data_IF_772202343672
#
_entry.id   IF_772202343672
#
_cell.length_a   1.000
_cell.length_b   1.000
_cell.length_c   1.000
_cell.angle_alpha   90.00
_cell.angle_beta   90.00
_cell.angle_gamma   90.00
#
_symmetry.space_group_name_H-M   'P 1'
#
loop_
_entity.id
_entity.type
_entity.pdbx_description
1 polymer ?
#
# COMPACT_ATOMS: atom_id res chain seq x y z
N UNK A 1 21.06 2.20 18.85
CA UNK A 1 21.02 2.05 17.80
C UNK A 1 19.36 1.88 17.60
N UNK A 2 18.70 2.25 16.40
CA UNK A 2 17.02 1.80 16.10
C UNK A 2 17.15 0.50 15.98
N UNK A 3 15.97 -0.09 16.55
CA UNK A 3 15.79 -2.01 15.58
C UNK A 3 15.43 -1.71 14.44
N UNK A 4 15.68 -2.51 13.84
CA UNK A 4 15.67 -2.18 12.29
C UNK A 4 14.25 -3.10 12.56
N UNK A 5 13.06 -2.19 11.39
CA UNK A 5 11.39 -2.55 11.10
C UNK A 5 11.52 -3.04 10.10
N UNK A 6 11.20 -4.54 9.97
CA UNK A 6 10.56 -5.06 8.49
C UNK A 6 9.22 -5.18 8.46
N UNK A 7 8.61 -5.11 7.42
CA UNK A 7 7.04 -5.16 7.68
C UNK A 7 6.80 -6.33 6.42
N UNK A 8 5.29 -7.29 6.73
CA UNK A 8 4.99 -8.42 6.40
C UNK A 8 4.32 -7.96 5.21
N UNK A 9 4.96 -8.42 3.65
CA UNK A 9 4.20 -8.48 2.56
C UNK A 9 3.11 -9.58 2.34
N UNK A 10 2.80 -10.55 3.09
CA UNK A 10 1.75 -11.49 3.02
C UNK A 10 1.26 -11.85 4.35
N UNK A 11 -0.18 -12.17 5.05
CA UNK A 11 -0.15 -12.52 6.47
C UNK A 11 0.59 -13.80 7.31
N UNK A 12 0.82 -14.78 6.84
CA UNK A 12 1.38 -15.89 6.80
C UNK A 12 2.85 -16.02 6.83
N UNK A 13 3.38 -14.96 7.19
CA UNK A 13 4.43 -14.45 7.03
C UNK A 13 5.31 -13.47 8.24
N UNK A 14 4.32 -13.88 9.28
CA UNK A 14 5.10 -13.11 10.85
C UNK A 14 6.46 -13.53 11.05
N UNK A 15 6.47 -15.05 11.03
CA UNK A 15 7.42 -15.58 11.67
C UNK A 15 8.55 -15.13 10.92
N UNK A 16 8.73 -15.31 9.51
CA UNK A 16 9.94 -15.01 8.84
C UNK A 16 10.38 -13.94 9.17
N UNK A 17 9.68 -12.84 8.95
CA UNK A 17 9.73 -11.50 8.71
C UNK A 17 10.15 -11.18 10.63
N UNK A 18 9.93 -11.38 11.28
CA UNK A 18 10.17 -11.87 12.45
C UNK A 18 11.53 -12.12 12.90
N UNK A 19 12.23 -13.26 12.42
CA UNK A 19 13.57 -13.60 12.10
C UNK A 19 14.35 -13.05 11.34
N UNK A 20 14.10 -12.15 9.89
CA UNK A 20 14.66 -11.10 9.67
C UNK A 20 14.96 -10.05 10.58
N UNK A 21 14.09 -9.26 11.15
CA UNK A 21 14.51 -8.41 12.29
C UNK A 21 15.54 -8.43 13.14
N UNK A 22 15.55 -10.03 13.40
CA UNK A 22 16.59 -10.31 14.43
C UNK A 22 17.62 -10.47 14.08
N UNK A 23 17.92 -11.49 12.77
CA UNK A 23 19.00 -11.52 12.39
C UNK A 23 19.61 -10.36 11.63
N UNK A 24 18.79 -9.42 11.26
CA UNK A 24 19.44 -7.82 10.91
C UNK A 24 19.98 -7.21 11.89
N UNK A 25 19.45 -7.39 13.05
CA UNK A 25 19.79 -6.53 14.53
C UNK A 25 21.00 -7.03 14.95
N UNK A 26 21.28 -8.35 14.72
CA UNK A 26 22.64 -8.91 14.75
C UNK A 26 23.93 -8.75 13.47
N UNK A 27 23.55 -7.79 12.59
CA UNK A 27 24.29 -7.55 11.36
C UNK A 27 24.17 -8.08 10.08
N UNK A 28 23.32 -9.53 10.07
CA UNK A 28 22.97 -10.14 8.96
C UNK A 28 21.83 -9.66 7.90
N UNK A 29 22.19 -9.64 6.82
CA UNK A 29 20.96 -9.15 5.71
C UNK A 29 20.33 -10.04 5.11
N UNK A 30 18.85 -10.96 5.24
CA UNK A 30 18.65 -12.42 4.84
C UNK A 30 17.15 -11.94 4.02
N UNK A 31 17.39 -12.56 3.26
CA UNK A 31 15.89 -12.29 1.97
C UNK A 31 14.76 -12.86 2.88
N UNK A 32 13.74 -12.49 2.77
CA UNK A 32 12.69 -12.62 3.32
C UNK A 32 12.17 -14.41 2.40
N UNK A 33 12.72 -13.99 1.18
CA UNK A 33 12.30 -15.16 0.42
C UNK A 33 13.30 -16.82 0.63
N UNK A 34 14.52 -16.15 1.21
CA UNK A 34 15.00 -17.52 1.83
C UNK A 34 14.15 -17.61 3.37
N UNK A 35 14.44 -17.19 4.08
CA UNK A 35 13.77 -17.58 5.38
C UNK A 35 12.42 -17.96 5.40
N UNK A 36 11.64 -17.98 4.75
CA UNK A 36 10.64 -18.42 4.34
C UNK A 36 10.61 -19.80 3.92
N UNK A 37 11.48 -20.49 2.93
CA UNK A 37 12.18 -21.41 2.64
C UNK A 37 12.46 -22.19 3.30
N UNK A 38 13.24 -21.47 4.83
CA UNK A 38 13.78 -22.31 5.65
C UNK A 38 13.04 -22.64 6.69
N UNK A 39 11.99 -21.66 6.70
CA UNK A 39 11.01 -21.83 8.04
C UNK A 39 9.91 -23.00 7.24
N UNK A 40 9.90 -23.58 6.24
CA UNK A 40 8.98 -24.14 5.89
C UNK A 40 7.57 -23.57 5.58
N UNK A 41 7.26 -22.33 5.50
CA UNK A 41 6.14 -21.53 5.71
C UNK A 41 5.38 -21.98 4.70
N UNK A 42 3.80 -22.34 5.43
CA UNK A 42 2.69 -23.05 4.81
C UNK A 42 1.68 -21.88 4.10
N UNK A 43 0.54 -22.07 3.68
CA UNK A 43 -0.94 -21.60 3.60
C UNK A 43 -0.73 -21.48 5.04
N UNK A 44 -1.08 -21.94 6.27
CA UNK A 44 -0.94 -22.35 7.50
C UNK A 44 -0.32 -21.11 8.40
N UNK A 45 0.63 -20.91 8.08
CA UNK A 45 1.98 -20.04 8.98
C UNK A 45 2.84 -20.43 8.75
N UNK A 46 3.61 -20.17 9.64
CA UNK A 46 5.31 -20.80 10.08
C UNK A 46 4.76 -21.27 11.83
N UNK A 47 5.34 -22.40 12.04
CA UNK A 47 5.21 -23.01 13.42
C UNK A 47 6.08 -22.33 13.98
N UNK A 48 6.48 -22.15 15.55
CA UNK A 48 7.03 -21.91 16.15
C UNK A 48 8.62 -22.79 16.19
N UNK A 49 8.59 -24.19 15.15
CA UNK A 49 9.58 -25.21 15.37
C UNK A 49 10.18 -24.71 13.91
N UNK A 50 9.49 -24.33 12.80
CA UNK A 50 10.18 -24.31 11.78
C UNK A 50 10.79 -22.94 11.91
N UNK A 51 10.64 -21.94 12.40
CA UNK A 51 11.36 -20.66 13.06
C UNK A 51 12.55 -20.74 13.45
N UNK A 52 12.56 -21.67 14.81
CA UNK A 52 13.38 -22.41 15.44
C UNK A 52 14.33 -23.12 14.26
N UNK A 53 14.04 -23.49 13.43
CA UNK A 53 15.07 -24.54 12.30
C UNK A 53 15.20 -23.68 10.97
N UNK A 54 15.19 -22.80 11.16
CA UNK A 54 15.32 -21.82 10.00
C UNK A 54 16.56 -20.58 10.67
N UNK A 55 16.51 -19.97 11.91
CA UNK A 55 16.76 -19.68 12.89
C UNK A 55 18.59 -20.42 12.78
N UNK A 56 18.34 -21.66 13.22
CA UNK A 56 19.76 -22.91 13.43
C UNK A 56 20.11 -22.62 11.87
N UNK A 57 19.47 -22.62 11.10
CA UNK A 57 20.47 -23.00 9.42
C UNK A 57 21.00 -22.17 9.30
N UNK A 58 20.77 -20.79 10.09
CA UNK A 58 21.13 -19.33 9.49
C UNK A 58 22.80 -19.10 10.49
N UNK A 59 22.64 -19.87 11.56
CA UNK A 59 23.56 -20.05 12.54
C UNK A 59 23.31 -19.58 14.14
N UNK A 60 21.81 -19.03 14.09
CA UNK A 60 21.34 -18.95 15.25
C UNK A 60 21.35 -19.99 16.43
N UNK A 61 21.47 -20.64 17.87
CA UNK A 61 21.10 -20.72 18.41
C UNK A 61 19.65 -20.93 19.26
N UNK A 62 19.03 -21.70 19.11
CA UNK A 62 17.25 -21.45 20.11
C UNK A 62 17.13 -22.11 20.64
N UNK A 63 15.87 -21.88 21.61
CA UNK A 63 15.41 -22.54 22.36
C UNK A 63 14.05 -22.04 22.77
N UNK A 64 13.01 -22.78 22.62
CA UNK A 64 11.86 -22.26 23.05
C UNK A 64 11.73 -22.56 24.13
N UNK A 65 10.61 -21.89 25.04
CA UNK A 65 10.63 -21.86 26.23
C UNK A 65 9.01 -21.37 26.58
N UNK A 66 8.80 -21.79 27.69
CA UNK A 66 7.48 -21.56 28.15
C UNK A 66 7.76 -20.72 29.77
N UNK A 67 7.51 -19.39 29.95
CA UNK A 67 7.95 -18.62 30.72
C UNK A 67 6.72 -17.76 30.97
N UNK A 68 7.05 -17.57 32.64
CA UNK A 68 6.34 -15.86 33.18
C UNK A 68 6.83 -15.24 32.92
N UNK A 69 6.87 -13.93 33.49
CA UNK A 69 6.82 -12.58 32.91
C UNK A 69 7.99 -11.87 34.02
N UNK A 70 7.82 -12.61 34.86
CA UNK A 70 9.36 -12.35 36.09
C UNK A 70 10.66 -12.95 35.07
N UNK A 71 10.11 -14.31 34.79
CA UNK A 71 11.44 -15.21 34.63
C UNK A 71 12.01 -13.72 32.67
N UNK A 72 10.73 -13.76 32.17
CA UNK A 72 10.96 -13.35 30.74
C UNK A 72 12.21 -11.35 31.13
N UNK A 73 11.66 -10.97 32.14
CA UNK A 73 12.52 -10.03 32.86
C UNK A 73 13.66 -10.40 33.26
N UNK A 74 14.21 -11.47 33.39
CA UNK A 74 15.50 -11.67 34.84
C UNK A 74 16.42 -12.24 33.37
N UNK A 75 15.92 -13.51 32.78
CA UNK A 75 16.65 -14.16 32.08
C UNK A 75 16.70 -14.12 30.66
N UNK A 76 15.97 -13.89 30.00
CA UNK A 76 15.93 -13.70 29.00
C UNK A 76 16.65 -12.90 27.70
N UNK A 77 17.27 -13.39 26.84
CA UNK A 77 17.91 -12.38 25.96
C UNK A 77 17.18 -11.79 24.69
N UNK A 78 17.72 -10.57 24.68
CA UNK A 78 17.06 -9.77 23.90
C UNK A 78 18.02 -9.20 22.24
N UNK A 79 17.40 -8.87 21.45
CA UNK A 79 15.98 -9.48 21.28
C UNK A 79 15.36 -10.79 21.07
N UNK A 80 14.28 -11.23 21.27
CA UNK A 80 13.60 -12.83 21.10
C UNK A 80 11.96 -12.38 20.59
N UNK A 81 12.00 -13.38 19.97
CA UNK A 81 10.35 -13.74 19.42
C UNK A 81 9.38 -14.23 20.19
N UNK A 82 8.42 -13.44 20.43
CA UNK A 82 7.35 -14.00 21.16
C UNK A 82 5.79 -14.41 20.63
N UNK A 83 5.46 -15.79 20.73
CA UNK A 83 4.26 -16.11 20.52
C UNK A 83 2.80 -15.16 20.84
N UNK A 84 2.36 -14.37 19.77
CA UNK A 84 1.01 -13.57 20.00
C UNK A 84 0.16 -13.74 19.71
N UNK A 85 -0.86 -13.62 20.52
CA UNK A 85 -2.16 -13.38 20.65
C UNK A 85 -3.12 -15.35 19.99
N UNK A 86 -2.06 -15.79 19.99
CA UNK A 86 -1.88 -17.22 19.63
C UNK A 86 -2.27 -17.54 18.14
N UNK A 87 -1.88 -16.54 17.33
CA UNK A 87 -1.89 -16.48 16.06
C UNK A 87 -0.86 -15.99 15.56
N UNK A 88 0.19 -15.15 16.01
CA UNK A 88 0.83 -14.17 15.60
C UNK A 88 2.21 -14.09 16.08
N UNK A 89 3.63 -13.82 15.19
CA UNK A 89 4.86 -13.47 16.06
C UNK A 89 4.81 -12.49 16.09
N UNK A 90 5.87 -11.66 17.15
CA UNK A 90 6.37 -10.29 16.68
C UNK A 90 7.43 -10.50 17.84
N UNK A 91 8.70 -9.49 17.44
CA UNK A 91 9.73 -9.46 18.36
C UNK A 91 9.81 -8.57 19.55
N UNK A 92 10.37 -8.87 20.76
CA UNK A 92 10.48 -8.25 21.52
C UNK A 92 11.62 -7.96 21.82
N UNK A 93 12.25 -6.29 21.70
CA UNK A 93 13.67 -6.03 21.56
C UNK A 93 14.02 -5.08 22.34
N UNK A 94 13.40 -4.78 23.49
CA UNK A 94 13.69 -3.67 24.39
C UNK A 94 12.69 -4.26 25.49
N UNK A 95 12.96 -4.30 26.62
CA UNK A 95 12.40 -3.81 28.06
C UNK A 95 12.81 -2.63 29.03
N UNK A 96 12.25 -2.03 29.46
CA UNK A 96 12.53 -0.84 30.02
C UNK A 96 11.84 -0.44 31.26
N UNK A 97 11.49 -0.66 32.41
CA UNK A 97 10.93 -0.27 33.60
C UNK A 97 9.62 -1.11 33.28
N UNK A 98 8.23 -0.63 33.34
CA UNK A 98 7.38 -1.75 32.87
C UNK A 98 6.67 -1.42 31.56
N UNK A 99 7.42 -1.06 30.65
CA UNK A 99 7.30 -0.79 29.02
C UNK A 99 7.98 -1.54 28.21
N UNK A 100 7.27 -2.79 27.51
CA UNK A 100 7.61 -3.37 26.76
C UNK A 100 7.83 -2.70 25.29
N UNK A 101 8.72 -3.04 24.65
CA UNK A 101 9.16 -2.83 23.23
C UNK A 101 8.74 -3.94 22.51
N UNK A 102 8.55 -3.65 21.35
CA UNK A 102 7.87 -5.00 20.43
C UNK A 102 7.90 -4.13 19.46
N UNK A 103 8.58 -4.75 18.33
CA UNK A 103 8.38 -4.99 16.74
C UNK A 103 7.39 -5.43 16.27
N UNK A 104 6.43 -5.71 15.63
CA UNK A 104 5.73 -6.31 15.10
C UNK A 104 5.62 -6.15 13.65
N UNK A 105 5.86 -7.11 12.95
CA UNK A 105 5.95 -7.10 11.94
C UNK A 105 4.68 -6.40 10.89
N UNK A 106 3.18 -6.45 11.20
CA UNK A 106 2.32 -5.95 10.82
C UNK A 106 2.47 -4.39 11.37
N UNK A 107 2.17 -4.37 12.44
CA UNK A 107 1.90 -2.76 12.57
C UNK A 107 3.18 -1.45 13.39
N UNK A 108 4.33 -2.15 12.96
CA UNK A 108 5.67 -1.51 12.95
C UNK A 108 6.23 -1.34 14.59
N UNK A 109 7.09 -0.60 15.26
CA UNK A 109 7.64 -0.60 16.44
C UNK A 109 6.14 -0.21 17.44
N UNK A 110 5.93 -0.83 18.04
CA UNK A 110 4.72 -0.73 19.07
C UNK A 110 5.49 -0.41 20.88
N UNK A 111 4.83 0.01 21.51
CA UNK A 111 4.96 -0.29 23.29
C UNK A 111 4.00 -0.50 24.21
N UNK A 112 4.13 -1.45 24.63
CA UNK A 112 3.05 -1.79 25.48
C UNK A 112 3.32 -1.88 27.04
N UNK A 113 2.19 -1.35 27.62
CA UNK A 113 2.29 -1.80 29.19
C UNK A 113 2.27 -2.80 29.39
N UNK A 114 3.40 -3.22 30.88
CA UNK A 114 2.74 -5.08 31.34
C UNK A 114 1.40 -5.27 31.45
N UNK A 115 0.21 -4.76 31.40
CA UNK A 115 -1.37 -5.19 31.45
C UNK A 115 -1.35 -6.13 30.32
N UNK A 116 -1.49 -4.82 28.96
CA UNK A 116 -1.67 -5.26 27.86
C UNK A 116 -0.72 -5.75 27.24
N UNK A 117 0.23 -5.83 27.75
CA UNK A 117 1.21 -7.01 26.96
C UNK A 117 0.76 -8.76 27.92
N UNK A 118 0.90 -8.39 28.96
CA UNK A 118 -0.09 -9.59 29.45
C UNK A 118 -1.22 -10.48 28.99
N UNK A 119 -1.93 -9.57 28.45
CA UNK A 119 -3.47 -9.85 27.68
C UNK A 119 -2.88 -10.43 26.22
N UNK A 120 -2.33 -10.11 25.60
CA UNK A 120 -1.79 -10.77 24.56
C UNK A 120 -0.86 -11.82 24.19
N UNK A 121 0.32 -11.95 25.02
CA UNK A 121 1.13 -12.40 24.86
C UNK A 121 0.94 -13.94 25.47
N UNK A 122 0.38 -13.95 26.63
CA UNK A 122 -0.10 -14.74 27.29
C UNK A 122 -1.05 -16.13 26.56
N UNK A 123 -0.15 -17.53 26.72
CA UNK A 123 -0.58 -18.27 25.87
C UNK A 123 -1.74 -19.34 27.04
N UNK A 124 -1.53 -19.42 28.55
CA UNK A 124 -2.05 -20.12 29.49
C UNK A 124 -2.54 -19.01 30.14
N UNK A 125 -2.94 -19.03 31.55
CA UNK A 125 -3.20 -18.55 32.74
C UNK A 125 -2.34 -17.67 33.29
N UNK A 126 -1.32 -17.86 32.88
CA UNK A 126 0.32 -17.06 33.90
C UNK A 126 1.40 -17.11 32.41
N UNK A 127 1.54 -18.09 31.82
CA UNK A 127 2.93 -18.21 30.95
C UNK A 127 2.43 -18.12 29.92
N UNK A 128 3.62 -17.07 29.03
CA UNK A 128 3.54 -17.10 27.77
C UNK A 128 4.57 -17.90 27.10
N UNK A 129 4.59 -18.03 25.45
CA UNK A 129 5.80 -18.88 25.05
C UNK A 129 6.78 -17.53 24.32
N UNK A 130 7.97 -18.20 24.47
CA UNK A 130 8.93 -16.93 23.41
C UNK A 130 9.78 -18.47 22.44
N UNK A 131 10.61 -17.89 21.70
CA UNK A 131 11.93 -18.55 21.15
C UNK A 131 13.16 -17.49 21.32
N UNK A 132 14.23 -17.71 21.97
CA UNK A 132 15.37 -17.02 22.52
C UNK A 132 16.26 -17.24 21.25
N UNK A 133 17.17 -16.32 21.04
CA UNK A 133 17.92 -16.39 19.70
C UNK A 133 19.34 -15.73 20.30
N UNK A 134 20.32 -16.77 20.19
CA UNK A 134 21.71 -16.08 20.53
C UNK A 134 22.39 -16.31 19.24
N UNK A 135 23.24 -15.45 18.61
CA UNK A 135 24.02 -15.92 17.15
C UNK A 135 25.14 -16.71 17.85
N UNK A 136 25.68 -17.93 16.88
CA UNK A 136 26.96 -18.72 17.23
C UNK A 136 27.57 -18.26 16.40
N UNK A 137 29.18 -18.89 16.74
CA UNK A 137 30.16 -18.35 15.73
C UNK A 137 29.91 -18.10 14.29
N UNK A 138 29.24 -20.14 13.73
CA UNK A 138 28.95 -19.72 12.55
C UNK A 138 27.79 -18.56 12.01
N UNK A 139 27.15 -18.19 12.84
CA UNK A 139 26.36 -16.57 12.40
C UNK A 139 27.22 -16.37 11.65
N UNK A 140 28.71 -16.01 11.88
CA UNK A 140 29.11 -14.38 11.48
C UNK A 140 30.11 -15.12 10.41
N UNK A 141 30.83 -16.34 10.39
CA UNK A 141 31.41 -17.44 9.71
C UNK A 141 30.25 -17.60 8.15
N UNK A 142 29.32 -18.00 8.28
CA UNK A 142 28.31 -18.34 7.14
C UNK A 142 28.21 -17.13 6.33
N UNK A 143 29.05 -16.66 5.42
CA UNK A 143 28.76 -16.26 4.15
C UNK A 143 27.10 -16.46 3.51
N UNK A 144 26.39 -16.14 4.30
CA UNK A 144 25.15 -15.90 3.34
C UNK A 144 25.29 -14.26 2.94
N UNK A 145 25.31 -13.62 1.83
CA UNK A 145 25.51 -12.99 0.83
C UNK A 145 25.76 -11.87 1.59
N UNK A 146 26.39 -11.21 2.31
CA UNK A 146 26.66 -9.64 2.87
C UNK A 146 27.49 -8.94 1.74
N UNK A 147 26.96 -9.53 0.27
CA UNK A 147 26.60 -8.76 -0.73
C UNK A 147 24.98 -7.55 -0.35
N UNK A 148 26.09 -6.16 -0.25
CA UNK A 148 25.60 -5.40 -0.54
C UNK A 148 25.43 -5.03 -2.29
N UNK A 149 25.78 -6.05 -3.10
CA UNK A 149 25.24 -6.96 -4.17
C UNK A 149 23.99 -7.11 -4.53
N UNK A 150 22.95 -6.34 -4.49
CA UNK A 150 21.77 -6.43 -4.79
C UNK A 150 21.27 -6.62 -3.37
N UNK A 151 20.57 -5.20 -2.44
CA UNK A 151 19.57 -4.74 -2.79
C UNK A 151 18.92 -4.99 -3.74
N UNK A 152 17.66 -5.87 -3.99
CA UNK A 152 17.31 -5.13 -4.85
C UNK A 152 16.28 -4.11 -4.44
N UNK A 153 17.01 -2.51 -4.50
CA UNK A 153 16.11 -1.59 -4.05
C UNK A 153 14.97 -1.99 -4.59
N UNK A 154 13.92 -2.07 -3.77
CA UNK A 154 12.53 -2.08 -4.04
C UNK A 154 12.70 -2.10 -5.25
N UNK A 155 12.12 -2.58 -6.07
CA UNK A 155 11.78 -1.50 -7.68
C UNK A 155 11.15 -1.03 -7.74
N UNK A 156 11.89 0.55 -7.36
CA UNK A 156 10.42 1.58 -7.74
C UNK A 156 9.61 1.81 -8.43
N UNK A 157 8.54 2.27 -8.38
CA UNK A 157 7.70 2.86 -9.45
C UNK A 157 8.43 3.11 -10.54
N UNK A 158 9.69 3.36 -10.49
CA UNK A 158 10.65 3.02 -11.77
C UNK A 158 10.72 2.04 -12.65
N UNK A 159 10.38 0.77 -12.18
CA UNK A 159 9.75 -0.52 -13.30
C UNK A 159 8.36 0.00 -14.37
N UNK A 160 7.91 0.52 -13.43
CA UNK A 160 6.24 0.56 -13.95
C UNK A 160 6.50 1.84 -15.13
N UNK A 161 7.28 3.19 -14.54
CA UNK A 161 7.40 3.56 -15.62
C UNK A 161 8.14 3.42 -17.19
N UNK A 162 8.42 2.07 -17.51
CA UNK A 162 9.04 1.90 -18.44
C UNK A 162 8.03 1.30 -19.67
N UNK A 163 6.60 1.09 -19.10
CA UNK A 163 4.89 0.81 -19.56
C UNK A 163 5.20 1.76 -20.12
N UNK A 164 4.88 3.25 -19.15
CA UNK A 164 4.71 4.20 -19.84
C UNK A 164 5.19 4.89 -20.90
N UNK A 165 6.82 4.65 -20.52
CA UNK A 165 7.65 5.75 -21.56
C UNK A 165 7.36 4.83 -23.27
N UNK A 166 6.81 3.26 -23.24
CA UNK A 166 6.85 2.98 -24.54
C UNK A 166 5.35 3.85 -25.14
N UNK A 167 5.11 4.74 -25.09
CA UNK A 167 3.72 5.26 -25.31
C UNK A 167 4.31 6.60 -25.15
N UNK A 168 5.78 7.04 -25.52
CA UNK A 168 5.88 8.43 -24.93
C UNK A 168 5.36 10.00 -25.76
N UNK A 169 4.78 9.35 -27.62
CA UNK A 169 4.01 9.77 -28.38
C UNK A 169 2.65 10.36 -28.21
N UNK A 170 2.27 9.48 -27.63
CA UNK A 170 0.81 9.92 -26.72
C UNK A 170 0.46 10.44 -25.64
N UNK A 171 2.05 10.05 -24.42
CA UNK A 171 2.06 11.51 -23.89
C UNK A 171 2.07 12.73 -23.85
N UNK A 172 3.01 12.92 -24.53
CA UNK A 172 3.71 14.17 -25.56
C UNK A 172 2.13 15.18 -26.29
N UNK A 173 1.36 14.42 -26.92
CA UNK A 173 -0.42 14.41 -27.02
C UNK A 173 -1.03 14.92 -26.25
N UNK A 174 -1.15 14.25 -24.76
CA UNK A 174 -1.78 13.97 -23.81
C UNK A 174 -1.39 15.79 -23.24
N UNK A 175 0.12 16.05 -22.98
CA UNK A 175 0.41 17.14 -22.42
C UNK A 175 0.25 18.44 -23.75
N UNK A 176 0.34 17.98 -24.55
CA UNK A 176 0.10 19.14 -25.48
C UNK A 176 -1.80 19.90 -25.73
N UNK A 177 -2.69 18.27 -25.35
CA UNK A 177 -3.95 18.89 -25.59
C UNK A 177 -3.95 19.61 -24.14
N UNK A 178 -3.65 18.98 -22.99
CA UNK A 178 -3.28 20.08 -21.52
C UNK A 178 -3.63 21.41 -21.95
N UNK A 179 -2.01 21.91 -22.21
CA UNK A 179 -1.70 23.34 -22.81
C UNK A 179 -3.00 23.85 -23.65
N UNK A 180 -3.62 23.24 -24.51
CA UNK A 180 -3.96 23.65 -24.90
C UNK A 180 -5.60 24.18 -24.67
N UNK A 181 -6.26 22.64 -23.86
CA UNK A 181 -7.26 22.84 -22.82
C UNK A 181 -7.40 23.44 -22.14
N UNK A 182 -5.89 24.12 -21.63
CA UNK A 182 -5.63 25.08 -20.53
C UNK A 182 -5.70 26.36 -20.67
N UNK A 183 -5.03 26.59 -22.32
CA UNK A 183 -5.82 27.81 -22.68
C UNK A 183 -7.11 28.52 -23.48
N UNK A 184 -7.57 27.66 -24.01
CA UNK A 184 -8.88 27.54 -24.14
C UNK A 184 -10.33 28.17 -22.79
N UNK A 185 -9.87 27.21 -21.64
CA UNK A 185 -10.41 27.25 -20.67
C UNK A 185 -10.03 28.67 -19.68
N UNK A 186 -8.90 29.20 -20.13
CA UNK A 186 -8.44 30.46 -19.34
C UNK A 186 -8.61 32.11 -20.61
N UNK A 187 -9.25 31.64 -21.80
CA UNK A 187 -9.40 32.50 -22.74
C UNK A 187 -11.18 32.58 -21.75
N UNK A 188 -12.22 31.75 -21.58
CA UNK A 188 -13.56 32.35 -21.21
C UNK A 188 -13.70 33.22 -20.30
N UNK A 189 -12.93 33.36 -19.06
CA UNK A 189 -13.09 34.73 -18.39
C UNK A 189 -13.13 35.99 -18.59
N UNK A 190 -11.78 35.99 -19.21
CA UNK A 190 -11.70 37.03 -20.69
C UNK A 190 -13.14 37.50 -22.17
N UNK A 191 -13.63 36.47 -22.00
CA UNK A 191 -14.61 36.48 -22.90
C UNK A 191 -15.65 37.51 -22.28
N UNK A 192 -16.05 36.60 -20.41
CA UNK A 192 -17.24 36.97 -19.91
C UNK A 192 -17.22 38.28 -19.53
N UNK A 193 -15.86 38.72 -18.94
CA UNK A 193 -15.23 39.90 -19.06
C UNK A 193 -15.72 41.19 -20.05
N UNK A 194 -15.11 40.61 -21.11
CA UNK A 194 -15.89 41.38 -22.54
C UNK A 194 -17.32 41.93 -22.30
N UNK A 195 -17.92 40.66 -22.37
CA UNK A 195 -19.66 40.98 -22.31
C UNK A 195 -19.93 42.23 -21.48
N UNK A 196 -19.69 41.99 -19.82
CA UNK A 196 -20.11 43.00 -19.01
C UNK A 196 -19.55 44.28 -19.27
N UNK A 197 -18.01 44.51 -19.35
CA UNK A 197 -16.87 46.00 -19.51
C UNK A 197 -17.48 46.31 -20.83
N UNK A 198 -17.60 45.83 -22.01
CA UNK A 198 -18.08 46.22 -23.38
C UNK A 198 -19.54 46.23 -23.43
N UNK A 199 -19.84 44.97 -23.55
CA UNK A 199 -21.49 44.39 -24.16
C UNK A 199 -22.16 45.09 -23.60
N UNK A 200 -22.27 45.02 -22.38
CA UNK A 200 -23.50 45.74 -21.28
C UNK A 200 -22.94 47.01 -21.22
N UNK A 201 -22.02 47.73 -20.58
CA UNK A 201 -22.11 49.08 -20.48
C UNK A 201 -22.51 49.60 -21.76
N UNK A 202 -22.14 49.19 -23.05
CA UNK A 202 -22.27 50.20 -24.15
C UNK A 202 -23.63 49.55 -24.85
N UNK A 203 -24.74 48.98 -24.40
CA UNK A 203 -25.63 48.32 -25.10
C UNK A 203 -25.09 47.80 -26.65
N UNK A 204 -24.02 47.41 -26.68
CA UNK A 204 -24.32 46.72 -28.05
C UNK A 204 -24.25 45.22 -27.66
N UNK A 205 -25.63 44.81 -28.40
CA UNK A 205 -26.11 43.55 -28.69
C UNK A 205 -25.94 42.70 -29.52
N UNK A 206 -25.13 43.27 -30.92
CA UNK A 206 -24.03 42.48 -31.72
C UNK A 206 -22.78 42.04 -31.26
N UNK A 207 -22.38 43.25 -30.28
CA UNK A 207 -20.76 42.66 -29.39
C UNK A 207 -21.28 41.24 -28.74
N UNK A 208 -22.53 41.27 -27.80
CA UNK A 208 -22.58 40.25 -26.94
C UNK A 208 -22.74 39.16 -28.02
N UNK A 209 -23.98 39.22 -29.34
CA UNK A 209 -24.16 38.01 -29.63
C UNK A 209 -22.42 37.39 -30.52
N UNK A 210 -21.52 38.27 -30.96
CA UNK A 210 -20.52 37.72 -31.47
C UNK A 210 -19.38 37.13 -30.60
N UNK A 211 -19.48 37.85 -29.10
CA UNK A 211 -18.94 36.99 -27.76
C UNK A 211 -19.28 35.51 -27.54
N UNK A 212 -20.88 35.69 -27.43
CA UNK A 212 -21.81 34.44 -27.23
C UNK A 212 -21.22 32.86 -28.48
N UNK A 213 -20.90 33.76 -29.59
CA UNK A 213 -20.79 33.08 -30.61
C UNK A 213 -19.13 32.06 -30.74
N UNK A 214 -18.30 32.79 -30.43
CA UNK A 214 -16.80 32.83 -29.86
C UNK A 214 -17.13 32.09 -28.66
N UNK A 215 -17.38 32.39 -27.36
CA UNK A 215 -17.89 31.71 -26.74
C UNK A 215 -17.99 29.99 -26.85
N UNK A 216 -19.27 29.30 -27.71
CA UNK A 216 -19.99 28.78 -28.20
C UNK A 216 -18.71 27.80 -29.32
N UNK A 217 -18.17 28.58 -30.09
CA UNK A 217 -16.82 27.61 -30.70
C UNK A 217 -15.74 27.24 -30.05
N UNK A 218 -15.23 27.95 -29.06
CA UNK A 218 -14.26 27.58 -27.79
C UNK A 218 -14.60 26.04 -27.16
N UNK A 219 -16.04 26.46 -26.80
CA UNK A 219 -16.33 25.31 -26.25
C UNK A 219 -16.47 23.80 -27.00
N UNK A 220 -17.20 24.18 -28.33
CA UNK A 220 -16.67 23.36 -28.84
C UNK A 220 -14.92 22.53 -29.44
N UNK A 221 -14.09 23.42 -29.28
CA UNK A 221 -12.81 23.28 -29.73
C UNK A 221 -12.37 22.47 -28.23
N UNK A 222 -12.77 23.11 -27.25
CA UNK A 222 -12.84 22.00 -25.51
C UNK A 222 -12.84 20.74 -25.47
N UNK A 223 -14.04 20.48 -26.02
CA UNK A 223 -15.23 19.24 -25.89
C UNK A 223 -13.86 18.56 -27.16
N UNK A 224 -13.75 18.68 -28.50
CA UNK A 224 -12.83 17.59 -29.09
C UNK A 224 -11.52 17.58 -28.71
N UNK A 225 -11.12 18.57 -27.66
CA UNK A 225 -9.70 17.97 -27.13
C UNK A 225 -9.64 17.22 -25.77
N UNK A 226 -11.29 17.39 -25.42
CA UNK A 226 -11.38 16.36 -24.33
C UNK A 226 -11.77 14.88 -24.67
N UNK A 227 -12.57 14.66 -25.74
CA UNK A 227 -12.84 13.75 -26.38
C UNK A 227 -11.28 12.84 -26.95
N UNK A 228 -10.40 13.68 -27.39
CA UNK A 228 -9.25 12.96 -28.04
C UNK A 228 -8.49 12.57 -26.96
N UNK A 229 -8.39 13.37 -25.69
CA UNK A 229 -7.38 12.99 -24.40
C UNK A 229 -8.14 11.67 -24.15
N UNK A 230 -9.82 11.76 -23.88
CA UNK A 230 -10.24 10.22 -22.92
C UNK A 230 -9.73 9.42 -24.03
N UNK A 231 -9.69 9.71 -25.45
CA UNK A 231 -9.61 8.08 -26.54
C UNK A 231 -8.14 7.98 -26.07
N UNK A 232 -7.31 8.20 -26.18
CA UNK A 232 -5.85 8.26 -25.92
C UNK A 232 -5.30 7.67 -24.67
N UNK A 233 -6.67 8.06 -23.85
CA UNK A 233 -6.40 7.77 -22.37
C UNK A 233 -6.54 6.49 -22.37
N UNK A 234 -7.81 5.94 -22.81
CA UNK A 234 -8.33 4.34 -23.13
C UNK A 234 -7.25 3.72 -23.55
N UNK A 235 -6.69 4.03 -24.98
CA UNK A 235 -5.64 3.10 -25.77
C UNK A 235 -4.76 3.38 -24.25
N UNK A 236 -3.91 4.33 -24.05
CA UNK A 236 -2.85 3.23 -23.26
C UNK A 236 -3.05 3.08 -22.21
N UNK A 237 -4.17 3.36 -20.97
CA UNK A 237 -4.42 2.45 -20.23
C UNK A 237 -4.94 0.80 -20.08
N UNK A 238 -5.76 0.66 -21.53
CA UNK A 238 -6.18 -0.65 -21.48
C UNK A 238 -5.15 -1.79 -22.17
N UNK A 239 -4.01 -0.80 -22.77
CA UNK A 239 -2.68 -1.44 -22.97
C UNK A 239 -1.51 -1.87 -22.06
N UNK A 240 -1.48 -0.88 -21.10
CA UNK A 240 -0.92 -1.02 -19.77
C UNK A 240 -1.45 -1.90 -19.01
N UNK A 241 -2.18 -2.06 -18.45
CA UNK A 241 -3.01 -2.83 -18.05
C UNK A 241 -2.92 -4.89 -18.72
N UNK A 242 -3.35 -4.85 -19.69
CA UNK A 242 -2.86 -6.04 -20.46
C UNK A 242 -1.40 -6.25 -20.14
N UNK A 243 -0.62 -5.47 -20.54
CA UNK A 243 1.24 -5.86 -20.38
C UNK A 243 1.35 -6.17 -19.00
N UNK A 244 0.72 -5.61 -18.05
CA UNK A 244 1.22 -5.45 -16.55
C UNK A 244 0.35 -7.13 -16.04
N UNK A 245 -0.93 -7.23 -16.63
CA UNK A 245 -1.34 -8.28 -16.16
C UNK A 245 -1.34 -9.47 -16.61
N UNK A 246 -0.65 -9.76 -18.41
CA UNK A 246 0.11 -10.64 -19.13
C UNK A 246 1.66 -11.05 -18.11
N UNK A 247 2.49 -10.00 -17.94
CA UNK A 247 3.67 -10.12 -17.03
C UNK A 247 3.46 -11.05 -15.65
N UNK A 248 2.41 -10.72 -15.08
CA UNK A 248 1.99 -11.35 -13.95
C UNK A 248 2.02 -12.64 -14.62
N UNK A 249 0.86 -13.41 -15.36
CA UNK A 249 0.48 -14.32 -15.53
C UNK A 249 2.10 -15.03 -16.12
N UNK A 250 2.67 -14.84 -17.23
CA UNK A 250 3.97 -15.02 -17.43
C UNK A 250 4.71 -15.51 -16.00
N UNK A 251 4.80 -14.68 -15.23
CA UNK A 251 5.82 -15.01 -13.80
C UNK A 251 4.74 -16.42 -12.91
N UNK A 252 3.91 -15.92 -13.02
CA UNK A 252 2.91 -17.48 -12.00
C UNK A 252 2.64 -18.56 -12.51
N UNK A 253 2.65 -18.30 -14.39
CA UNK A 253 2.83 -19.90 -14.75
C UNK A 253 4.39 -20.42 -14.69
N UNK A 254 5.80 -19.63 -14.44
CA UNK A 254 6.82 -20.39 -14.14
C UNK A 254 7.06 -20.69 -12.65
N UNK A 255 6.09 -20.48 -11.68
CA UNK A 255 6.61 -20.59 -10.11
C UNK A 255 6.28 -21.66 -9.98
N UNK A 256 7.26 -22.56 -9.03
CA UNK A 256 7.15 -24.09 -8.80
C UNK A 256 5.61 -24.41 -7.99
N UNK A 257 4.90 -25.31 -7.86
CA UNK A 257 3.64 -25.75 -7.42
C UNK A 257 4.00 -25.52 -5.64
N UNK A 258 4.81 -25.71 -4.88
CA UNK A 258 4.81 -25.26 -3.68
C UNK A 258 4.66 -23.73 -3.19
N UNK A 259 4.74 -22.69 -4.46
CA UNK A 259 4.34 -21.19 -4.64
C UNK A 259 2.53 -21.20 -4.12
N UNK A 260 2.05 -22.48 -5.00
CA UNK A 260 0.55 -22.59 -4.92
C UNK A 260 -0.03 -22.91 -3.82
N UNK A 261 0.93 -24.24 -3.14
CA UNK A 261 0.16 -24.45 -1.91
C UNK A 261 0.52 -24.02 -0.84
N UNK A 262 1.21 -22.73 -0.89
CA UNK A 262 1.04 -21.43 0.02
C UNK A 262 0.70 -20.40 0.10
N UNK A 263 0.09 -20.34 -1.24
CA UNK A 263 -1.25 -18.81 -1.64
C UNK A 263 -2.38 -19.28 -1.50
N UNK A 264 -3.66 -18.28 -1.30
CA UNK A 264 -4.83 -18.35 -1.26
C UNK A 264 -4.75 -18.29 -2.39
N UNK A 265 -6.05 -18.69 -3.01
CA UNK A 265 -6.56 -18.37 -4.62
C UNK A 265 -6.98 -16.69 -4.46
N UNK A 266 -7.70 -16.54 -3.55
CA UNK A 266 -8.12 -14.83 -3.31
C UNK A 266 -7.01 -13.91 -3.79
N UNK A 267 -5.64 -14.23 -2.61
CA UNK A 267 -4.45 -13.67 -2.65
C UNK A 267 -4.06 -13.13 -3.98
N UNK A 268 -4.08 -14.19 -4.97
CA UNK A 268 -3.60 -14.11 -6.17
C UNK A 268 -4.65 -13.46 -7.10
N UNK A 269 -6.32 -13.19 -6.62
CA UNK A 269 -6.93 -12.55 -7.55
C UNK A 269 -7.00 -11.01 -7.17
N UNK A 270 -7.03 -10.89 -5.69
CA UNK A 270 -6.48 -9.29 -5.66
C UNK A 270 -5.42 -8.65 -6.14
N UNK A 271 -4.03 -9.83 -5.90
CA UNK A 271 -3.07 -8.88 -6.72
C UNK A 271 -3.26 -8.90 -8.30
N UNK A 272 -3.75 -9.49 -9.29
CA UNK A 272 -4.29 -8.96 -10.30
C UNK A 272 -5.27 -7.84 -10.66
N UNK A 273 -6.49 -7.43 -9.14
CA UNK A 273 -6.98 -6.28 -9.17
C UNK A 273 -6.13 -5.31 -8.92
N UNK A 274 -4.83 -5.12 -8.11
CA UNK A 274 -3.84 -4.60 -7.88
C UNK A 274 -3.12 -3.86 -8.89
N UNK A 275 -3.15 -4.75 -9.73
CA UNK A 275 -2.41 -4.15 -11.44
C UNK A 275 -3.15 -3.50 -12.29
N UNK A 276 -4.49 -3.16 -11.88
CA UNK A 276 -5.23 -2.39 -12.38
C UNK A 276 -5.67 -1.10 -11.53
N UNK A 277 -5.67 -0.88 -10.20
CA UNK A 277 -5.16 0.17 -9.56
C UNK A 277 -3.86 0.97 -9.77
N UNK A 278 -2.65 -0.06 -10.46
CA UNK A 278 -1.57 0.49 -10.45
C UNK A 278 -1.23 0.85 -11.69
N UNK A 279 -2.00 0.47 -12.60
CA UNK A 279 -2.30 1.27 -14.14
C UNK A 279 -2.72 2.48 -13.77
N UNK A 280 -4.46 2.73 -13.41
CA UNK A 280 -5.30 3.49 -13.09
C UNK A 280 -4.19 4.48 -12.28
N UNK A 281 -3.22 4.50 -11.33
CA UNK A 281 -2.62 5.76 -10.38
C UNK A 281 -1.58 6.37 -11.60
N UNK A 282 -1.21 5.08 -13.03
CA UNK A 282 0.08 5.63 -13.69
C UNK A 282 -0.31 6.59 -14.85
N UNK A 283 -1.94 6.06 -15.31
CA UNK A 283 -2.28 6.68 -16.43
C UNK A 283 -3.40 7.68 -16.11
N UNK A 284 -4.46 7.47 -14.90
CA UNK A 284 -5.41 8.69 -15.04
C UNK A 284 -5.25 9.33 -13.96
N UNK A 285 -4.50 9.26 -12.82
CA UNK A 285 -4.64 9.63 -10.95
C UNK A 285 -2.74 10.56 -11.45
N UNK A 286 -1.95 10.06 -11.89
CA UNK A 286 -1.31 10.72 -12.17
C UNK A 286 -0.91 12.11 -13.18
N UNK A 287 -1.94 11.64 -14.23
CA UNK A 287 -2.20 12.97 -15.41
C UNK A 287 -3.02 13.66 -14.86
N UNK A 288 -4.12 13.48 -14.17
CA UNK A 288 -4.83 14.01 -13.27
C UNK A 288 -4.41 15.28 -12.26
N UNK A 289 -4.00 14.84 -11.60
CA UNK A 289 -2.85 15.54 -10.64
C UNK A 289 -2.00 16.49 -11.38
N UNK A 290 -1.40 16.05 -12.35
CA UNK A 290 -0.58 17.33 -13.16
C UNK A 290 -0.99 18.29 -13.77
N UNK A 291 -2.89 17.68 -13.90
CA UNK A 291 -3.56 18.64 -15.35
C UNK A 291 -3.58 19.97 -14.25
N UNK A 292 -4.40 18.71 -12.69
CA UNK A 292 -4.34 20.23 -12.10
C UNK A 292 -3.68 20.93 -10.73
N UNK A 293 -2.54 20.49 -11.34
CA UNK A 293 -1.53 21.53 -10.92
C UNK A 293 -1.36 22.60 -11.42
N UNK A 294 -0.86 21.93 -13.18
CA UNK A 294 -0.54 23.09 -13.66
C UNK A 294 -2.05 24.33 -13.91
N UNK A 295 -2.77 23.78 -14.08
CA UNK A 295 -4.34 24.36 -13.80
C UNK A 295 -4.28 25.41 -12.51
N UNK A 296 -3.89 25.02 -10.85
CA UNK A 296 -3.70 25.55 -10.37
C UNK A 296 -2.82 26.79 -10.52
N UNK A 297 -1.45 26.46 -11.02
CA UNK A 297 -0.22 27.39 -11.58
C UNK A 297 -1.35 28.81 -12.30
N UNK A 298 -1.74 28.04 -13.33
CA UNK A 298 -2.29 29.25 -14.02
C UNK A 298 -3.01 30.09 -13.53
N UNK A 299 -4.01 29.46 -13.20
CA UNK A 299 -5.19 30.38 -12.90
C UNK A 299 -5.10 31.18 -11.44
N UNK A 300 -4.06 30.92 -10.76
CA UNK A 300 -3.38 31.52 -9.76
C UNK A 300 -2.46 32.53 -10.09
N UNK A 301 -1.89 32.68 -10.89
CA UNK A 301 -0.93 33.82 -11.68
C UNK A 301 -1.74 34.64 -12.12
N UNK A 302 -3.08 34.15 -12.89
CA UNK A 302 -4.22 34.99 -13.43
C UNK A 302 -4.96 35.83 -12.24
N UNK A 303 -5.07 35.30 -10.98
CA UNK A 303 -6.19 35.77 -10.15
C UNK A 303 -4.75 36.85 -9.41
N UNK A 304 -3.64 36.29 -9.35
CA UNK A 304 -2.52 37.26 -8.81
C UNK A 304 -2.06 38.35 -9.63
N UNK A 305 -2.50 38.96 -10.82
CA UNK A 305 -2.51 39.57 -11.85
C UNK A 305 -3.51 40.22 -11.70
N UNK A 306 -5.03 40.17 -11.69
CA UNK A 306 -5.82 40.81 -11.51
C UNK A 306 -6.29 41.62 -9.96
N UNK A 307 -5.81 40.90 -8.82
CA UNK A 307 -6.46 41.43 -7.58
C UNK A 307 -5.52 40.19 -6.71
N UNK A 308 -4.13 41.06 -5.99
CA UNK A 308 -3.73 40.29 -4.99
C UNK A 308 -4.30 40.16 -3.85
N UNK A 309 -5.26 40.91 -3.40
CA UNK A 309 -6.39 40.56 -2.23
C UNK A 309 -6.82 39.21 -2.33
N UNK A 310 -7.88 39.29 -3.32
CA UNK A 310 -8.91 38.34 -4.02
C UNK A 310 -7.53 36.72 -4.25
N UNK A 311 -6.19 37.23 -4.74
CA UNK A 311 -5.72 35.74 -4.65
C UNK A 311 -5.26 35.67 -3.20
N UNK A 312 -4.76 36.28 -2.47
CA UNK A 312 -4.41 36.25 -0.73
C UNK A 312 -5.41 35.06 -0.67
N UNK A 313 -6.68 35.77 -0.62
CA UNK A 313 -8.03 34.38 0.10
C UNK A 313 -7.78 33.41 -0.48
N UNK A 314 -7.65 33.24 -1.94
CA UNK A 314 -7.43 32.11 -2.07
C UNK A 314 -6.32 30.89 -2.21
N UNK A 315 -5.38 31.65 -1.85
CA UNK A 315 -3.86 30.83 -1.64
C UNK A 315 -4.62 30.52 0.07
N UNK A 316 -4.62 31.49 1.24
CA UNK A 316 -5.02 31.41 2.75
C UNK A 316 -6.10 29.99 2.24
N UNK A 317 -7.13 30.27 1.82
CA UNK A 317 -8.35 29.10 1.76
C UNK A 317 -7.59 27.90 1.08
N UNK A 318 -6.80 27.82 -0.04
CA UNK A 318 -6.31 26.46 -0.67
C UNK A 318 -5.19 25.81 0.37
N UNK A 319 -4.34 26.80 1.26
CA UNK A 319 -3.33 26.14 2.29
C UNK A 319 -3.83 25.67 3.76
N UNK A 320 -5.18 26.31 3.90
CA UNK A 320 -5.68 26.24 5.11
C UNK A 320 -6.06 24.69 4.71
N UNK A 321 -6.61 23.92 3.36
CA UNK A 321 -7.85 22.53 2.75
C UNK A 321 -6.35 22.05 3.00
N UNK A 322 -5.46 22.00 2.31
CA UNK A 322 -4.12 21.32 2.52
C UNK A 322 -3.55 20.78 3.81
N UNK A 323 -3.80 21.81 4.72
CA UNK A 323 -2.70 21.37 5.98
C UNK A 323 -4.62 20.56 6.82
N UNK A 324 -5.49 20.70 6.58
CA UNK A 324 -6.33 20.14 6.72
C UNK A 324 -6.12 18.47 6.34
N UNK A 325 -6.02 18.26 4.85
CA UNK A 325 -5.65 17.21 4.65
C UNK A 325 -4.32 16.42 5.42
N UNK A 326 -3.29 16.92 5.18
CA UNK A 326 -2.33 16.45 5.72
C UNK A 326 -2.11 16.48 7.99
N UNK A 327 -3.37 16.71 8.14
CA UNK A 327 -3.88 16.43 9.62
C UNK A 327 -4.12 15.22 9.30
N UNK A 328 -5.63 14.92 8.33
CA UNK A 328 -6.03 13.73 8.68
C UNK A 328 -5.73 12.48 8.03
N UNK A 329 -4.40 12.68 6.99
CA UNK A 329 -4.15 11.77 6.13
C UNK A 329 -3.07 10.38 6.84
N UNK A 330 -2.52 10.75 8.54
CA UNK A 330 -2.25 9.35 8.83
C UNK A 330 -3.29 8.58 9.76
N UNK A 331 -3.76 9.28 9.94
CA UNK A 331 -5.79 8.38 10.88
C UNK A 331 -6.62 7.96 9.08
N UNK A 332 -6.20 8.88 8.12
CA UNK A 332 -6.95 8.35 7.05
C UNK A 332 -6.44 6.66 6.39
N UNK A 333 -4.93 6.76 6.74
CA UNK A 333 -4.30 5.93 6.18
C UNK A 333 -4.47 4.37 6.82
N UNK A 334 -4.36 4.41 8.39
CA UNK A 334 -4.99 3.79 9.19
C UNK A 334 -5.73 3.19 8.92
N UNK A 335 -7.08 3.65 8.85
CA UNK A 335 -8.55 3.35 8.42
C UNK A 335 -8.29 2.77 7.19
N UNK A 336 -7.62 3.09 6.16
CA UNK A 336 -7.63 2.43 4.81
C UNK A 336 -7.09 1.16 5.01
N UNK A 337 -5.91 0.95 5.66
CA UNK A 337 -5.31 -0.17 6.00
C UNK A 337 -6.10 -1.25 6.47
N UNK A 338 -7.15 -0.73 7.78
CA UNK A 338 -7.55 -1.62 8.65
C UNK A 338 -9.62 -2.19 7.02
N UNK A 339 -9.37 -1.65 6.47
CA UNK A 339 -10.24 -1.53 5.50
C UNK A 339 -10.14 -2.35 4.70
N UNK A 340 -8.60 -2.43 3.53
CA UNK A 340 -7.87 -3.23 3.07
C UNK A 340 -7.96 -4.61 3.62
N UNK A 341 -7.64 -5.50 4.72
CA UNK A 341 -7.78 -6.41 5.72
C UNK A 341 -8.76 -6.77 5.78
N UNK A 342 -10.09 -5.94 5.96
CA UNK A 342 -11.45 -6.44 6.17
C UNK A 342 -12.04 -7.01 4.75
N UNK A 343 -11.27 -6.48 3.50
CA UNK A 343 -12.06 -6.41 2.12
C UNK A 343 -11.24 -7.51 1.74
N UNK A 344 -9.78 -8.06 1.98
CA UNK A 344 -9.18 -8.83 2.15
C UNK A 344 -10.10 -10.26 2.30
N UNK A 345 -10.28 -10.25 3.42
CA UNK A 345 -10.73 -11.66 4.70
C UNK A 345 -12.58 -12.00 4.10
N UNK A 346 -13.34 -10.93 3.53
CA UNK A 346 -14.10 -10.68 2.78
C UNK A 346 -14.35 -11.86 1.70
N UNK A 347 -13.46 -11.28 0.91
CA UNK A 347 -13.45 -11.65 -0.89
C UNK A 347 -12.64 -13.26 -0.64
N UNK A 348 -11.95 -13.26 0.25
CA UNK A 348 -11.25 -14.88 0.53
C UNK A 348 -12.67 -15.48 1.45
N UNK A 349 -13.32 -15.40 2.49
CA UNK A 349 -14.56 -16.41 2.75
C UNK A 349 -15.82 -16.14 1.86
N UNK A 350 -15.91 -15.34 0.78
CA UNK A 350 -16.49 -15.44 -0.33
C UNK A 350 -16.32 -16.65 -1.34
N UNK A 351 -15.48 -16.34 -1.49
CA UNK A 351 -14.65 -17.74 -2.64
C UNK A 351 -14.66 -19.01 -1.80
N UNK A 352 -14.39 -19.39 -0.28
CA UNK A 352 -14.55 -20.17 0.32
C UNK A 352 -15.97 -20.55 0.50
N UNK A 353 -16.69 -20.29 0.66
CA UNK A 353 -18.73 -20.06 0.66
C UNK A 353 -18.90 -20.71 -0.83
N UNK A 354 -18.19 -20.00 -2.04
CA UNK A 354 -18.82 -20.63 -3.54
C UNK A 354 -18.08 -22.05 -3.37
N UNK A 355 -16.63 -22.10 -3.65
CA UNK A 355 -16.21 -22.76 -3.88
C UNK A 355 -16.11 -24.75 -2.65
N UNK A 356 -16.68 -24.08 -1.27
CA UNK A 356 -17.05 -25.10 -0.78
C UNK A 356 -18.77 -25.42 -0.23
N UNK A 357 -19.39 -25.17 -1.65
CA UNK A 357 -20.84 -24.69 -1.47
C UNK A 357 -21.73 -26.46 -1.54
N UNK A 358 -21.00 -27.54 -2.23
CA UNK A 358 -21.25 -28.84 -2.17
C UNK A 358 -20.88 -29.34 -0.84
N UNK A 359 -19.98 -29.13 -0.06
CA UNK A 359 -19.54 -29.61 1.19
C UNK A 359 -20.95 -28.62 2.38
N UNK A 360 -21.16 -27.58 2.45
CA UNK A 360 -21.84 -26.91 3.22
C UNK A 360 -23.12 -27.37 3.18
N UNK A 361 -23.56 -27.45 2.04
CA UNK A 361 -24.84 -28.51 1.19
C UNK A 361 -24.66 -29.96 2.13
N UNK A 362 -23.84 -30.49 1.66
CA UNK A 362 -24.00 -31.69 2.92
C UNK A 362 -24.03 -31.67 4.28
N UNK A 363 -23.61 -30.82 4.55
CA UNK A 363 -23.44 -30.66 6.12
C UNK A 363 -24.70 -30.05 6.39
N UNK A 364 -25.71 -29.53 6.08
CA UNK A 364 -26.19 -28.73 6.61
C UNK A 364 -25.86 -27.30 7.10
N UNK A 365 -24.88 -26.91 6.96
CA UNK A 365 -23.85 -25.97 7.06
C UNK A 365 -24.07 -24.11 6.77
N UNK A 366 -25.44 -23.98 6.36
CA UNK A 366 -25.74 -22.51 5.74
C UNK A 366 -25.80 -21.60 6.84
N UNK A 367 -26.40 -22.26 7.63
CA UNK A 367 -26.45 -20.94 8.70
C UNK A 367 -25.61 -20.47 9.24
N UNK A 368 -24.70 -21.27 9.69
CA UNK A 368 -23.33 -21.05 10.65
C UNK A 368 -22.41 -20.37 9.47
N UNK A 369 -22.12 -20.64 8.01
CA UNK A 369 -21.54 -20.21 7.30
C UNK A 369 -21.66 -18.62 7.10
N UNK A 370 -23.04 -18.82 6.65
CA UNK A 370 -23.62 -17.47 6.79
C UNK A 370 -23.33 -16.27 7.80
N UNK A 371 -23.79 -17.05 9.04
CA UNK A 371 -23.39 -16.22 10.35
C UNK A 371 -21.46 -15.76 9.92
N UNK A 372 -21.20 -16.49 9.87
CA UNK A 372 -19.46 -16.40 9.83
C UNK A 372 -19.30 -15.33 8.81
N UNK A 373 -19.54 -14.91 8.07
CA UNK A 373 -19.49 -14.10 6.76
C UNK A 373 -20.09 -12.83 7.30
N UNK A 374 -21.32 -12.66 7.99
CA UNK A 374 -21.97 -11.64 8.25
C UNK A 374 -21.36 -10.80 9.78
N UNK A 375 -20.51 -11.40 10.79
CA UNK A 375 -19.64 -11.37 11.34
C UNK A 375 -18.51 -10.31 11.09
N UNK A 376 -18.02 -10.99 9.48
CA UNK A 376 -16.81 -10.17 9.14
C UNK A 376 -17.62 -8.59 8.36
N UNK A 377 -18.71 -8.74 7.98
CA UNK A 377 -19.52 -7.49 7.76
C UNK A 377 -19.31 -6.42 8.90
N UNK A 378 -19.94 -6.60 10.13
CA UNK A 378 -20.10 -5.97 11.17
C UNK A 378 -18.92 -5.64 11.89
N UNK A 379 -17.49 -6.30 11.83
CA UNK A 379 -16.40 -5.30 12.23
C UNK A 379 -15.82 -3.96 11.37
#
# INVERSE_FOLDING_TARGET
MAFPIYHQPDEMDCGPTCLRMVAKYYGKAITLQELRQLASTTRQGSSLLGISEAAEKIGFRTIGVKVTYEKLLEDAPLPCIAHWNQNHFVVIYKIKKDNIFIADPGHGLLKYTKEEFLKSWKSDVTEGILLLLEPTPEFYEQEYITGEKEKPKPKGFSFLFKYLFRYKKLLVQLVIGLLAGSLLQLVFPFLTQSIVDIGVQNNDVKFIYLILFAQLMLFFGRITIEIIRSWILLHISSRINISLVSDFFVKLMKLPIAFFDTKMTGDIMQRINDHQRIESFLTSTTLSVLFSFVNLIVFGLVLAYYNLAIFSVFFIGSALYFIWILFFLKRRADLDYKRFSQNAQNQSKVMELIAGMQEIKLHNAERQKRWQWENIQVR
#
